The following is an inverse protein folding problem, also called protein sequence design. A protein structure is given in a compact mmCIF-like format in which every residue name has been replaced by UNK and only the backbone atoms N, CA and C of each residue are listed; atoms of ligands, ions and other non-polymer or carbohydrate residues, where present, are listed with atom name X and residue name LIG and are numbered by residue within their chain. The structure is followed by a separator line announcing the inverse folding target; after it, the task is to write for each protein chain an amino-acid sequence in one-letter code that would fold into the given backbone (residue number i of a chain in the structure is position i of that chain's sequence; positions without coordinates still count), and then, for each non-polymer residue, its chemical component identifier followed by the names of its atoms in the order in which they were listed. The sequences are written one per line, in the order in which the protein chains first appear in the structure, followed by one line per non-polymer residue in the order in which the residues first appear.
data_IF_238653442040
#
_entry.id   IF_238653442040
#
_cell.length_a   1.000
_cell.length_b   1.000
_cell.length_c   1.000
_cell.angle_alpha   90.00
_cell.angle_beta   90.00
_cell.angle_gamma   90.00
#
_symmetry.space_group_name_H-M   'P 1'
#
loop_
_entity.id
_entity.type
_entity.pdbx_description
1 polymer ?
#
# COMPACT_ATOMS: atom_id res chain seq x y z
N UNK A 1 -15.07 11.78 -2.38
CA UNK A 1 -15.58 10.61 -2.11
C UNK A 1 -15.19 9.28 -2.82
N UNK A 2 -14.74 8.04 -2.11
CA UNK A 2 -14.82 7.01 -2.76
C UNK A 2 -15.70 6.64 -3.78
N UNK A 3 -15.68 6.40 -5.09
CA UNK A 3 -17.25 5.55 -5.22
C UNK A 3 -16.66 3.98 -5.66
N UNK A 4 -18.11 3.30 -5.54
CA UNK A 4 -17.60 1.53 -5.15
C UNK A 4 -17.43 1.33 -6.86
N UNK A 5 -16.15 1.03 -7.19
CA UNK A 5 -15.98 0.11 -8.38
C UNK A 5 -16.91 -0.97 -8.94
N UNK A 6 -17.29 -0.85 -9.95
CA UNK A 6 -18.13 -1.58 -10.36
C UNK A 6 -17.64 -2.23 -11.58
N UNK A 7 -17.05 -1.33 -12.79
CA UNK A 7 -16.45 -2.09 -13.90
C UNK A 7 -15.32 -1.95 -13.63
N UNK A 8 -14.40 -2.67 -14.78
CA UNK A 8 -13.03 -2.91 -15.10
C UNK A 8 -12.24 -1.55 -15.07
N UNK A 9 -12.80 -0.43 -15.77
CA UNK A 9 -12.09 0.66 -15.74
C UNK A 9 -12.32 1.48 -14.61
N UNK A 10 -13.53 1.55 -13.71
CA UNK A 10 -13.74 2.26 -12.48
C UNK A 10 -12.50 1.29 -11.60
N UNK A 11 -12.50 0.23 -11.70
CA UNK A 11 -11.91 -0.68 -10.69
C UNK A 11 -9.84 -0.28 -10.63
N UNK A 12 -9.71 -0.28 -12.07
CA UNK A 12 -8.67 0.55 -12.43
C UNK A 12 -8.39 1.88 -11.95
N UNK A 13 -9.15 2.95 -12.50
CA UNK A 13 -9.34 4.28 -11.65
C UNK A 13 -8.90 3.98 -9.82
N UNK A 14 -9.75 3.32 -9.13
CA UNK A 14 -9.94 2.96 -7.66
C UNK A 14 -8.43 3.06 -7.59
N UNK A 15 -7.43 1.63 -8.61
CA UNK A 15 -6.19 1.12 -8.29
C UNK A 15 -5.33 1.98 -8.39
N UNK A 16 -5.38 3.26 -9.38
CA UNK A 16 -4.57 4.04 -9.31
C UNK A 16 -4.36 5.41 -8.60
N UNK A 17 -5.66 5.61 -7.59
CA UNK A 17 -6.01 6.45 -7.08
C UNK A 17 -5.25 5.85 -5.73
N UNK A 18 -5.38 4.72 -5.57
CA UNK A 18 -4.76 4.01 -4.01
C UNK A 18 -3.36 3.98 -4.53
N UNK A 19 -2.67 3.26 -5.70
CA UNK A 19 -1.17 3.71 -5.74
C UNK A 19 -0.98 5.15 -5.60
N UNK A 20 -1.53 6.19 -6.24
CA UNK A 20 -1.20 7.57 -6.18
C UNK A 20 -0.69 7.88 -4.67
N UNK A 21 -1.53 7.66 -3.71
CA UNK A 21 -1.96 7.85 -2.43
C UNK A 21 -0.53 7.33 -1.44
N UNK A 22 -0.20 6.06 -2.25
CA UNK A 22 1.09 5.21 -1.70
C UNK A 22 2.22 5.97 -1.82
N UNK A 23 2.25 5.83 -3.14
CA UNK A 23 2.97 6.68 -3.72
C UNK A 23 3.82 8.20 -3.20
N UNK A 24 2.66 9.10 -2.73
CA UNK A 24 2.92 10.05 -1.99
C UNK A 24 3.99 10.21 -0.76
N UNK A 25 3.56 8.86 -0.24
CA UNK A 25 4.46 8.98 1.02
C UNK A 25 3.73 9.64 2.35
N UNK A 26 2.27 10.14 2.17
CA UNK A 26 1.78 10.86 3.36
C UNK A 26 0.80 10.14 3.35
N UNK A 27 1.08 9.75 4.45
CA UNK A 27 -0.11 8.96 6.03
C UNK A 27 -1.46 9.30 5.59
N UNK A 28 -1.28 10.64 6.29
CA UNK A 28 -2.64 11.40 6.27
C UNK A 28 -4.04 10.95 5.02
N UNK A 29 -3.50 10.68 4.03
CA UNK A 29 -4.25 10.25 2.86
C UNK A 29 -4.37 9.29 2.79
N UNK A 30 -4.23 8.41 3.44
CA UNK A 30 -4.80 6.67 3.76
C UNK A 30 -6.44 6.85 4.25
N UNK A 31 -6.55 8.13 4.99
CA UNK A 31 -8.05 7.88 4.89
C UNK A 31 -9.33 8.24 4.03
N UNK A 32 -8.74 8.83 2.98
CA UNK A 32 -9.25 8.61 1.68
C UNK A 32 -9.60 7.49 0.86
N UNK A 33 -8.91 6.02 1.22
CA UNK A 33 -9.23 5.38 0.84
C UNK A 33 -9.90 3.73 1.80
N UNK A 34 -9.41 3.63 2.88
CA UNK A 34 -9.46 2.99 3.94
C UNK A 34 -10.56 3.50 4.86
N UNK A 35 -11.50 2.16 4.94
CA UNK A 35 -12.76 2.45 6.47
C UNK A 35 -12.12 2.49 7.58
N UNK A 36 -13.21 3.10 8.16
CA UNK A 36 -12.74 3.56 10.25
C UNK A 36 -12.21 2.51 10.37
N UNK A 37 -12.82 1.24 10.09
CA UNK A 37 -12.80 -0.30 10.98
C UNK A 37 -11.78 -1.06 10.03
N UNK A 38 -11.25 -0.87 8.77
CA UNK A 38 -10.82 -1.47 7.88
C UNK A 38 -9.30 -2.10 8.84
N UNK A 39 -9.01 -3.45 7.44
CA UNK A 39 -7.71 -4.55 8.66
C UNK A 39 -6.90 -4.61 6.73
N UNK A 40 -5.50 -4.30 7.57
CA UNK A 40 -4.49 -4.62 7.01
C UNK A 40 -3.92 -5.70 7.21
N UNK A 41 -2.94 -6.61 6.27
CA UNK A 41 -2.38 -8.14 6.25
C UNK A 41 -1.58 -7.74 5.36
N UNK A 42 -0.42 -7.82 5.73
CA UNK A 42 0.90 -8.23 4.86
C UNK A 42 1.32 -9.78 5.25
N UNK A 43 1.27 -10.77 4.05
CA UNK A 43 1.49 -12.22 4.59
C UNK A 43 0.65 -12.89 5.32
N UNK A 44 2.02 -13.32 6.55
CA UNK A 44 1.71 -14.15 7.38
C UNK A 44 1.74 -12.99 8.66
N UNK A 45 1.83 -11.92 8.60
CA UNK A 45 2.18 -11.16 9.65
C UNK A 45 0.78 -10.67 10.86
N UNK A 46 1.29 -10.18 11.51
CA UNK A 46 -0.26 -10.08 12.60
C UNK A 46 -1.40 -8.61 11.38
N UNK A 47 -2.32 -9.19 11.85
CA UNK A 47 -3.27 -8.72 11.29
C UNK A 47 -3.65 -7.04 12.14
N UNK A 48 -3.32 -5.99 11.37
CA UNK A 48 -3.31 -4.46 11.62
C UNK A 48 -5.01 -4.29 11.62
N UNK A 49 -5.66 -3.60 12.92
CA UNK A 49 -6.67 -3.39 12.54
C UNK A 49 -6.80 -1.81 12.76
N UNK A 50 -8.11 -1.07 12.61
CA UNK A 50 -8.35 0.14 12.20
C UNK A 50 -7.52 1.08 12.08
N UNK A 51 -8.41 2.40 11.15
CA UNK A 51 -7.30 3.27 10.31
C UNK A 51 -6.62 3.95 11.11
N UNK A 52 -6.17 4.71 11.99
CA UNK A 52 -5.36 4.75 12.43
C UNK A 52 -4.16 3.90 12.65
N UNK A 53 -4.12 2.79 13.45
CA UNK A 53 -2.88 1.51 13.13
C UNK A 53 -2.51 1.55 12.00
N UNK A 54 -3.56 1.27 10.74
CA UNK A 54 -3.19 1.30 9.52
C UNK A 54 -1.84 2.45 8.96
N UNK A 55 -2.27 3.84 9.01
CA UNK A 55 -1.55 5.07 9.46
C UNK A 55 -0.51 4.71 9.85
N UNK A 56 -0.30 5.01 11.06
CA UNK A 56 0.69 4.31 11.82
C UNK A 56 1.45 3.16 11.22
N UNK A 57 1.23 1.92 10.52
CA UNK A 57 1.72 1.19 9.91
C UNK A 57 2.82 1.55 8.73
N UNK A 58 1.71 2.57 8.01
CA UNK A 58 2.43 2.84 6.33
C UNK A 58 3.32 3.89 6.97
N UNK A 59 3.06 5.02 7.81
CA UNK A 59 3.51 6.03 8.47
C UNK A 59 5.32 5.83 8.31
N UNK A 60 5.23 4.21 9.64
CA UNK A 60 6.63 4.38 9.39
C UNK A 60 7.72 3.97 8.63
N UNK A 61 7.11 3.18 7.63
CA UNK A 61 8.03 2.90 6.51
C UNK A 61 8.07 4.05 5.66
N UNK A 62 7.07 4.85 5.30
CA UNK A 62 6.88 6.26 4.30
C UNK A 62 8.52 7.61 5.16
N UNK A 63 8.50 7.30 6.43
CA UNK A 63 9.42 8.41 7.22
C UNK A 63 10.82 8.20 6.52
N UNK A 64 11.37 6.74 6.79
CA UNK A 64 12.09 5.88 5.80
C UNK A 64 12.62 6.13 4.16
N UNK A 65 11.39 6.13 3.61
CA UNK A 65 11.48 6.19 2.22
C UNK A 65 11.53 7.61 1.78
N UNK A 66 12.60 7.58 0.20
CA UNK A 66 12.56 8.28 -0.22
C UNK A 66 11.45 8.79 -1.70
N UNK A 67 11.94 7.83 -1.64
CA UNK A 67 9.84 7.45 -2.89
C UNK A 67 9.77 6.76 -3.19
N UNK A 68 8.80 6.47 -3.79
CA UNK A 68 7.82 5.14 -4.02
C UNK A 68 7.04 5.31 -5.31
N UNK A 69 6.97 4.09 -5.95
CA UNK A 69 6.42 4.29 -7.41
C UNK A 69 5.75 2.44 -7.34
N UNK A 70 4.39 2.47 -8.13
CA UNK A 70 3.40 1.52 -8.18
C UNK A 70 3.30 1.57 -9.35
N UNK A 71 3.91 -0.02 -10.17
CA UNK A 71 3.16 -0.10 -11.78
C UNK A 71 2.46 -1.27 -11.40
N UNK A 72 1.06 -0.88 -11.96
CA UNK A 72 0.16 -1.70 -11.73
C UNK A 72 0.07 -2.59 -13.51
N UNK A 73 0.08 -4.30 -12.71
CA UNK A 73 0.48 -4.78 -14.06
C UNK A 73 -0.62 -5.92 -14.47
N UNK A 74 -1.81 -6.49 -13.46
CA UNK A 74 -2.77 -6.96 -13.79
C UNK A 74 -3.33 -6.54 -12.33
N UNK A 75 -4.88 -6.84 -13.11
CA UNK A 75 -6.06 -6.79 -12.07
C UNK A 75 -7.58 -6.91 -12.67
N UNK A 76 -8.41 -7.81 -11.20
CA UNK A 76 -9.36 -7.95 -11.83
C UNK A 76 -10.66 -7.98 -10.66
N UNK A 77 -11.84 -7.52 -11.23
CA UNK A 77 -12.78 -7.07 -10.01
C UNK A 77 -13.71 -8.33 -10.48
N UNK A 78 -14.24 -8.93 -8.98
CA UNK A 78 -15.33 -9.86 -8.29
C UNK A 78 -16.06 -9.92 -7.32
N UNK A 79 -17.31 -9.11 -7.73
CA UNK A 79 -17.93 -8.76 -7.00
C UNK A 79 -17.71 -7.28 -6.15
N UNK A 80 -17.21 -7.69 -4.85
CA UNK A 80 -16.61 -6.06 -4.17
C UNK A 80 -15.32 -6.31 -3.98
N UNK A 81 -14.66 -6.92 -4.23
CA UNK A 81 -12.86 -7.54 -4.09
C UNK A 81 -12.55 -7.41 -5.56
N UNK A 82 -11.36 -6.71 -5.00
CA UNK A 82 -10.18 -6.09 -6.61
C UNK A 82 -9.09 -6.93 -6.33
N UNK A 83 -8.50 -7.66 -7.51
CA UNK A 83 -7.11 -8.32 -6.67
C UNK A 83 -5.95 -7.75 -8.29
N UNK A 84 -5.18 -7.50 -7.67
CA UNK A 84 -4.11 -7.09 -8.41
C UNK A 84 -2.41 -7.48 -8.26
N UNK A 85 -1.72 -7.37 -9.33
CA UNK A 85 -0.33 -7.41 -8.97
C UNK A 85 0.15 -5.76 -9.47
N UNK A 86 1.71 -5.68 -8.48
CA UNK A 86 2.35 -4.22 -8.71
C UNK A 86 3.83 -4.84 -8.93
N UNK A 87 4.50 -4.13 -9.46
CA UNK A 87 5.54 -4.03 -9.23
C UNK A 87 5.99 -2.91 -8.55
N UNK A 88 7.00 -2.71 -7.45
CA UNK A 88 7.08 -1.34 -6.71
C UNK A 88 8.49 -1.33 -6.66
N UNK A 89 8.71 0.06 -7.11
CA UNK A 89 10.45 0.49 -6.70
C UNK A 89 10.12 1.54 -5.62
N UNK A 90 11.00 1.28 -4.92
CA UNK A 90 11.73 2.24 -4.22
C UNK A 90 12.57 2.33 -3.50
N UNK A 91 13.67 4.19 -2.65
CA UNK A 91 14.43 4.38 -2.66
C UNK A 91 14.46 4.83 -1.21
N UNK A 92 15.62 4.14 -0.50
CA UNK A 92 15.49 4.33 0.89
C UNK A 92 16.32 5.71 1.16
N UNK A 93 16.07 6.97 1.79
CA UNK A 93 16.15 7.62 2.47
C UNK A 93 17.30 7.79 3.34
N UNK A 94 18.62 8.71 2.66
CA UNK A 94 19.91 8.33 3.33
C UNK A 94 20.85 7.06 2.53
N UNK A 95 20.41 6.86 1.97
CA UNK A 95 21.08 5.42 1.01
C UNK A 95 22.31 6.41 0.26
N UNK A 96 23.44 6.40 0.48
CA UNK A 96 24.15 7.62 -0.18
C UNK A 96 24.48 6.83 -2.07
N UNK A 97 23.88 5.26 -2.07
CA UNK A 97 24.15 4.83 -3.19
C UNK A 97 22.83 5.21 -4.23
N UNK A 98 21.95 5.76 -3.49
CA UNK A 98 20.59 6.30 -4.19
C UNK A 98 20.14 5.22 -5.20
N UNK A 99 20.06 3.86 -4.58
CA UNK A 99 19.75 2.78 -5.64
C UNK A 99 17.81 2.43 -5.68
N UNK A 100 17.72 1.85 -6.51
CA UNK A 100 16.43 1.20 -7.27
C UNK A 100 16.13 -0.07 -6.31
N UNK A 101 15.23 -0.20 -5.36
CA UNK A 101 15.05 -1.69 -5.04
C UNK A 101 13.76 -1.62 -5.39
N UNK A 102 13.50 -2.87 -6.43
CA UNK A 102 12.46 -3.48 -7.06
C UNK A 102 11.88 -5.02 -6.61
N UNK A 103 10.95 -4.59 -6.44
CA UNK A 103 9.98 -6.07 -5.87
C UNK A 103 8.72 -5.93 -6.46
N UNK A 104 7.89 -7.41 -6.32
CA UNK A 104 6.85 -7.70 -6.86
C UNK A 104 5.61 -7.73 -5.64
N UNK A 105 4.58 -7.69 -5.31
CA UNK A 105 3.23 -7.40 -4.75
C UNK A 105 2.51 -7.92 -5.57
N UNK A 106 1.21 -8.89 -4.99
CA UNK A 106 -0.07 -9.09 -5.03
C UNK A 106 -0.93 -8.81 -3.97
N UNK A 107 -2.25 -8.31 -4.25
CA UNK A 107 -2.82 -7.92 -3.28
C UNK A 107 -3.90 -7.92 -3.39
N UNK A 108 -5.33 -8.03 -2.63
CA UNK A 108 -6.40 -8.54 -2.65
C UNK A 108 -6.87 -7.47 -1.63
N UNK A 109 -7.97 -6.51 -2.32
CA UNK A 109 -9.06 -5.30 -1.70
C UNK A 109 -10.59 -5.46 -1.70
N UNK A 110 -10.99 -5.72 -0.40
CA UNK A 110 -12.63 -5.88 -0.42
C UNK A 110 -12.73 -3.83 0.05
N UNK A 111 -13.98 -3.96 -0.61
CA UNK A 111 -14.37 -2.65 -0.80
C UNK A 111 -16.26 -2.55 0.01
N UNK A 112 -16.17 -1.81 0.86
CA UNK A 112 -17.66 -1.52 1.07
C UNK A 112 -18.48 -1.09 0.00
N UNK A 113 -19.52 -1.56 -0.07
CA UNK A 113 -20.67 -1.11 -1.18
C UNK A 113 -21.57 -0.44 -0.86
N UNK A 114 -21.96 -0.23 0.54
CA UNK A 114 -22.80 0.49 1.87
C UNK A 114 -22.77 1.04 2.63
N UNK A 115 -23.43 1.90 3.37
CA UNK A 115 -22.81 2.55 4.30
C UNK A 115 -22.13 3.89 4.13
N UNK A 116 -21.39 4.60 5.19
CA UNK A 116 -20.87 6.13 5.09
C UNK A 116 -19.88 5.85 4.68
N UNK A 117 -18.72 4.81 4.49
CA UNK A 117 -17.27 4.43 3.86
C UNK A 117 -17.88 3.79 3.20
N UNK A 118 -18.95 3.63 2.03
CA UNK A 118 -18.78 3.01 0.83
C UNK A 118 -18.23 3.67 -0.42
N UNK A 119 -17.18 2.82 -1.30
CA UNK A 119 -15.93 2.70 -1.98
C UNK A 119 -14.79 2.84 -1.15
N UNK A 120 -14.66 2.60 -0.21
CA UNK A 120 -13.54 2.56 1.00
C UNK A 120 -13.23 1.27 1.20
N UNK A 121 -12.13 1.06 0.84
CA UNK A 121 -11.39 -0.74 1.25
C UNK A 121 -11.48 -1.16 2.77
N UNK A 122 -12.45 -1.97 3.28
CA UNK A 122 -12.63 -2.80 4.49
C UNK A 122 -11.64 -3.34 4.50
N UNK A 123 -11.08 -4.33 4.11
CA UNK A 123 -10.12 -5.38 4.16
C UNK A 123 -8.96 -4.72 2.92
N UNK A 124 -7.69 -5.35 3.37
CA UNK A 124 -6.50 -5.17 2.39
C UNK A 124 -5.18 -6.50 2.44
N UNK A 125 -5.22 -7.14 1.78
CA UNK A 125 -4.25 -8.14 1.68
C UNK A 125 -2.96 -7.92 0.78
N UNK A 126 -1.97 -8.14 1.47
CA UNK A 126 -0.32 -8.34 0.71
C UNK A 126 0.38 -9.13 0.43
N UNK A 127 0.86 -9.60 -0.65
CA UNK A 127 1.87 -10.62 -0.21
C UNK A 127 2.44 -10.34 -1.54
N UNK A 128 4.15 -9.74 -0.73
CA UNK A 128 5.26 -9.15 -1.51
C UNK A 128 6.47 -10.00 -0.70
N UNK A 129 7.27 -10.70 -1.32
CA UNK A 129 9.23 -10.55 -0.94
C UNK A 129 9.70 -9.58 -0.99
N UNK A 130 9.67 -9.00 0.25
CA UNK A 130 10.64 -7.05 0.48
C UNK A 130 11.83 -7.14 1.44
N UNK A 131 12.24 -8.52 0.75
CA UNK A 131 13.73 -9.20 1.79
C UNK A 131 14.50 -8.39 1.60
N UNK A 132 14.80 -7.49 0.31
CA UNK A 132 15.98 -6.63 -0.03
C UNK A 132 16.10 -5.28 0.52
N UNK A 133 14.54 -5.12 0.66
CA UNK A 133 14.22 -3.80 1.14
C UNK A 133 14.35 -3.42 2.85
N UNK A 134 13.67 -4.69 3.63
CA UNK A 134 14.55 -4.35 4.83
C UNK A 134 16.10 -4.62 5.06
N UNK A 135 16.86 -5.39 4.07
CA UNK A 135 18.11 -5.70 4.55
C UNK A 135 18.83 -4.23 3.93
N UNK A 136 18.10 -3.54 3.24
CA UNK A 136 18.62 -1.89 2.94
C UNK A 136 18.19 -1.15 3.84
N UNK A 137 16.85 -1.41 4.76
CA UNK A 137 16.88 -0.36 5.68
C UNK A 137 17.55 -0.87 6.84
N UNK A 138 18.17 -1.86 7.25
CA UNK A 138 18.88 -2.27 8.13
C UNK A 138 20.42 -1.93 8.16
N UNK A 139 20.98 -1.66 6.76
CA UNK A 139 22.21 -1.16 6.36
C UNK A 139 22.27 0.14 6.65
N UNK A 140 21.49 0.94 5.94
CA UNK A 140 20.93 2.92 6.25
C UNK A 140 20.95 2.95 7.29
N UNK A 141 19.96 2.06 8.36
CA UNK A 141 20.28 2.84 9.87
C UNK A 141 21.55 2.15 10.78
N UNK A 142 21.89 1.17 10.30
CA UNK A 142 23.49 0.58 11.14
C UNK A 142 24.12 1.84 10.56
N UNK A 143 24.46 2.22 9.59
CA UNK A 143 25.48 3.64 9.50
C UNK A 143 25.41 4.89 9.86
N UNK A 144 24.17 5.37 10.38
CA UNK A 144 24.31 6.86 10.48
C UNK A 144 23.92 6.54 12.18
N UNK A 145 24.66 5.18 12.70
CA UNK A 145 24.88 5.46 13.91
C UNK A 145 26.52 5.23 14.28
N UNK A 146 27.12 5.46 13.12
CA UNK A 146 28.58 5.98 13.29
C UNK A 146 28.86 7.44 13.63
#
# INVERSE_FOLDING_TARGET
MASVPTTREEARAWLAKLHGIHDSLEAQQIDSMYAQDATLQFGNAPLVKGLDAIKAHFGGSYVVTASMEHQLKEYEIVGNRIWHTVEITIRVKGDATNEDIMFRAAAFSTILTEGPDAGKMDRYEIYADHSDLAKKFAAVFADAKE
#
